data_IF_239121004329
#
_entry.id   IF_239121004329
#
_cell.length_a   1.000
_cell.length_b   1.000
_cell.length_c   1.000
_cell.angle_alpha   90.00
_cell.angle_beta   90.00
_cell.angle_gamma   90.00
#
_symmetry.space_group_name_H-M   'P 1'
#
loop_
_entity.id
_entity.type
_entity.pdbx_description
1 polymer ?
#
# COMPACT_ATOMS: atom_id res chain seq x y z
N UNK A 1 13.60 -15.01 -13.24
CA UNK A 1 13.68 -15.18 -14.91
C UNK A 1 14.23 -14.63 -15.50
N UNK A 2 13.94 -13.27 -15.29
CA UNK A 2 14.74 -12.13 -16.90
C UNK A 2 16.38 -12.40 -16.97
N UNK A 3 17.02 -12.76 -15.53
CA UNK A 3 18.11 -12.79 -15.26
C UNK A 3 18.59 -14.50 -15.99
N UNK A 4 18.07 -15.76 -15.65
CA UNK A 4 18.23 -16.57 -17.04
C UNK A 4 18.21 -16.08 -18.17
N UNK A 5 17.18 -15.23 -18.58
CA UNK A 5 16.76 -15.22 -20.40
C UNK A 5 18.20 -14.80 -20.69
N UNK A 6 18.46 -14.18 -20.06
CA UNK A 6 20.43 -12.92 -20.46
C UNK A 6 21.57 -14.31 -20.68
N UNK A 7 21.92 -15.24 -20.17
CA UNK A 7 22.39 -16.26 -20.63
C UNK A 7 22.57 -16.97 -22.04
N UNK A 8 21.08 -17.11 -22.30
CA UNK A 8 20.93 -18.37 -23.62
C UNK A 8 21.05 -17.59 -25.03
N UNK A 9 21.06 -18.36 -25.81
CA UNK A 9 21.12 -17.53 -27.07
C UNK A 9 19.46 -17.21 -27.61
N UNK A 10 19.58 -16.80 -28.81
CA UNK A 10 18.59 -16.04 -29.36
C UNK A 10 17.09 -17.35 -29.33
N UNK A 11 18.16 -18.25 -29.95
CA UNK A 11 17.20 -19.52 -30.55
C UNK A 11 16.68 -20.15 -29.41
N UNK A 12 17.75 -20.31 -28.26
CA UNK A 12 17.29 -21.27 -27.03
C UNK A 12 16.57 -20.22 -25.76
N UNK A 13 16.42 -18.95 -25.94
CA UNK A 13 15.46 -18.21 -25.29
C UNK A 13 14.21 -18.32 -25.88
N UNK A 14 13.82 -18.25 -27.26
CA UNK A 14 12.65 -19.04 -27.72
C UNK A 14 12.08 -19.98 -27.30
N UNK A 15 13.09 -20.81 -27.24
CA UNK A 15 12.81 -22.40 -27.04
C UNK A 15 12.30 -22.17 -25.84
N UNK A 16 12.69 -21.64 -24.47
CA UNK A 16 12.54 -21.52 -23.44
C UNK A 16 10.93 -21.29 -23.17
N UNK A 17 10.66 -20.00 -23.70
CA UNK A 17 9.46 -18.94 -23.45
C UNK A 17 8.46 -19.77 -24.31
N UNK A 18 8.61 -20.27 -25.26
CA UNK A 18 7.50 -21.56 -25.31
C UNK A 18 7.90 -22.66 -24.91
N UNK A 19 8.52 -23.15 -24.28
CA UNK A 19 8.31 -24.87 -24.13
C UNK A 19 8.18 -25.05 -22.14
N UNK A 20 8.82 -23.96 -21.76
CA UNK A 20 8.63 -23.81 -20.26
C UNK A 20 7.44 -22.42 -19.76
N UNK A 21 7.73 -21.46 -20.52
CA UNK A 21 7.44 -20.33 -19.96
C UNK A 21 6.00 -20.11 -20.13
N UNK A 22 5.68 -20.42 -21.33
CA UNK A 22 4.03 -20.25 -21.84
C UNK A 22 3.20 -21.36 -21.14
N UNK A 23 3.86 -22.61 -21.33
CA UNK A 23 3.46 -23.92 -20.59
C UNK A 23 2.27 -23.46 -19.14
N UNK A 24 3.57 -23.07 -18.38
CA UNK A 24 3.45 -22.84 -17.20
C UNK A 24 2.61 -21.85 -17.24
N UNK A 25 2.71 -20.55 -17.71
CA UNK A 25 2.15 -19.42 -17.88
C UNK A 25 0.25 -19.74 -17.76
N UNK A 26 -0.12 -20.36 -19.15
CA UNK A 26 -1.26 -21.02 -19.23
C UNK A 26 -1.88 -22.00 -18.15
N UNK A 27 -1.12 -22.64 -17.32
CA UNK A 27 -1.85 -24.03 -16.84
C UNK A 27 -1.89 -23.12 -15.35
N UNK A 28 -1.28 -22.42 -14.95
CA UNK A 28 -1.00 -21.45 -13.63
C UNK A 28 -2.41 -20.13 -14.19
N UNK A 29 -2.92 -20.08 -14.82
CA UNK A 29 -3.40 -18.70 -15.55
C UNK A 29 -5.24 -19.99 -15.71
N UNK A 30 -4.99 -21.04 -16.16
CA UNK A 30 -6.05 -21.21 -16.30
C UNK A 30 -6.52 -22.33 -14.96
N UNK A 31 -5.64 -22.56 -14.11
CA UNK A 31 -6.23 -22.87 -12.52
C UNK A 31 -6.64 -21.74 -11.59
N UNK A 32 -6.24 -20.29 -11.95
CA UNK A 32 -6.78 -19.26 -11.34
C UNK A 32 -7.98 -19.22 -11.91
N UNK A 33 -8.67 -19.07 -13.49
CA UNK A 33 -9.59 -19.03 -13.73
C UNK A 33 -10.78 -20.30 -13.27
N UNK A 34 -10.20 -21.41 -13.19
CA UNK A 34 -11.19 -22.37 -12.63
C UNK A 34 -11.38 -22.05 -10.99
N UNK A 35 -10.59 -21.41 -10.37
CA UNK A 35 -10.43 -21.12 -9.39
C UNK A 35 -11.47 -19.60 -9.11
N UNK A 36 -11.33 -18.92 -9.75
CA UNK A 36 -12.63 -17.76 -9.89
C UNK A 36 -13.87 -17.86 -9.95
N UNK A 37 -13.80 -18.95 -11.27
CA UNK A 37 -14.81 -19.50 -11.66
C UNK A 37 -15.79 -19.75 -10.24
N UNK A 38 -15.06 -21.17 -9.59
CA UNK A 38 -15.95 -21.41 -8.35
C UNK A 38 -16.02 -20.41 -7.29
N UNK A 39 -15.53 -19.52 -7.35
CA UNK A 39 -15.73 -18.06 -6.06
C UNK A 39 -16.29 -17.67 -6.54
N UNK A 40 -16.29 -17.44 -7.36
CA UNK A 40 -17.18 -15.82 -7.86
C UNK A 40 -18.78 -16.00 -8.91
N UNK A 41 -18.79 -17.39 -9.18
CA UNK A 41 -19.81 -17.78 -9.97
C UNK A 41 -19.97 -17.86 -11.54
N UNK A 42 -18.98 -16.89 -12.05
CA UNK A 42 -18.79 -16.38 -13.42
C UNK A 42 -17.21 -16.37 -13.37
N UNK A 43 -17.23 -16.15 -15.03
CA UNK A 43 -15.69 -16.79 -15.69
C UNK A 43 -15.25 -15.35 -15.19
N UNK A 44 -14.29 -15.15 -14.55
CA UNK A 44 -13.05 -13.92 -14.68
C UNK A 44 -12.13 -14.20 -14.95
N UNK A 45 -11.37 -13.59 -15.69
CA UNK A 45 -10.12 -13.37 -16.44
C UNK A 45 -9.45 -11.95 -15.74
N UNK A 46 -8.77 -12.28 -14.11
CA UNK A 46 -8.40 -10.90 -13.43
C UNK A 46 -7.59 -10.64 -14.05
N UNK A 47 -6.25 -11.03 -14.47
CA UNK A 47 -5.16 -10.01 -15.31
C UNK A 47 -5.65 -8.78 -16.20
N UNK A 48 -6.87 -9.56 -17.20
CA UNK A 48 -7.30 -8.98 -18.22
C UNK A 48 -8.35 -8.00 -17.58
N UNK A 49 -8.98 -8.01 -16.52
CA UNK A 49 -9.70 -7.47 -16.12
C UNK A 49 -9.09 -5.76 -15.81
N UNK A 50 -7.80 -5.98 -14.73
CA UNK A 50 -7.23 -5.79 -14.41
C UNK A 50 -6.27 -4.20 -15.35
N UNK A 51 -5.72 -5.21 -16.97
CA UNK A 51 -5.60 -4.20 -17.76
C UNK A 51 -6.61 -3.61 -18.38
N UNK A 52 -7.82 -4.07 -18.54
CA UNK A 52 -8.77 -3.05 -19.04
C UNK A 52 -9.17 -1.71 -18.08
N UNK A 53 -9.80 -2.09 -16.84
CA UNK A 53 -9.70 -1.04 -15.86
C UNK A 53 -8.82 -0.19 -15.86
N UNK A 54 -7.12 -0.19 -15.42
CA UNK A 54 -6.14 0.78 -15.48
C UNK A 54 -5.74 1.04 -16.36
N UNK A 55 -5.62 0.43 -17.49
CA UNK A 55 -5.25 1.13 -18.96
C UNK A 55 -6.71 1.82 -19.97
N UNK A 56 -7.15 0.92 -20.27
CA UNK A 56 -8.52 0.88 -21.24
C UNK A 56 -9.45 2.13 -20.95
N UNK A 57 -10.15 1.82 -19.65
CA UNK A 57 -11.22 2.80 -19.20
C UNK A 57 -10.46 3.93 -18.38
N UNK A 58 -9.22 4.35 -17.48
CA UNK A 58 -8.95 4.95 -16.93
C UNK A 58 -9.57 4.97 -15.43
N UNK A 59 -9.91 3.65 -15.29
CA UNK A 59 -11.13 3.69 -13.77
C UNK A 59 -9.72 3.80 -12.76
N UNK A 60 -8.73 3.79 -12.92
CA UNK A 60 -7.98 3.74 -11.73
C UNK A 60 -8.30 5.04 -11.42
N UNK A 61 -8.02 6.60 -12.38
CA UNK A 61 -8.07 7.81 -11.85
C UNK A 61 -9.22 8.27 -11.00
N UNK A 62 -10.38 7.63 -10.79
CA UNK A 62 -12.05 7.54 -9.70
C UNK A 62 -10.81 7.74 -8.51
N UNK A 63 -9.40 6.99 -8.34
CA UNK A 63 -9.25 6.61 -6.82
C UNK A 63 -8.12 7.96 -6.84
N UNK A 64 -7.99 8.69 -7.77
CA UNK A 64 -6.85 9.91 -7.36
C UNK A 64 -5.79 9.63 -8.48
N UNK A 65 -5.63 10.54 -8.75
CA UNK A 65 -3.98 10.54 -10.04
C UNK A 65 -3.03 11.56 -9.86
N UNK A 66 -2.09 10.76 -9.68
CA UNK A 66 -0.86 12.03 -9.53
C UNK A 66 0.31 12.20 -11.28
N UNK A 67 1.10 12.93 -10.74
CA UNK A 67 1.74 13.08 -11.79
C UNK A 67 3.29 11.88 -12.26
N UNK A 68 3.60 12.10 -13.36
CA UNK A 68 4.04 10.75 -13.97
C UNK A 68 5.61 10.54 -13.05
N UNK A 69 5.72 11.64 -12.33
CA UNK A 69 7.25 11.51 -11.66
C UNK A 69 6.87 11.33 -9.86
N UNK A 70 5.98 10.98 -10.01
CA UNK A 70 5.65 10.73 -8.24
C UNK A 70 6.58 9.71 -7.73
N UNK A 71 6.24 8.70 -8.45
CA UNK A 71 7.46 7.17 -7.90
C UNK A 71 8.86 8.04 -7.37
N UNK A 72 9.45 8.73 -8.46
CA UNK A 72 10.55 9.28 -8.45
C UNK A 72 10.88 9.98 -7.28
N UNK A 73 9.90 11.13 -7.02
CA UNK A 73 9.97 11.88 -5.85
C UNK A 73 9.38 12.12 -4.40
N UNK A 74 8.26 10.92 -4.69
CA UNK A 74 7.70 10.79 -3.35
C UNK A 74 7.52 8.94 -2.98
N UNK A 75 6.91 8.51 -4.01
CA UNK A 75 6.80 6.85 -3.53
C UNK A 75 8.06 6.28 -3.46
N UNK A 76 8.70 6.06 -4.54
CA UNK A 76 10.28 5.21 -4.21
C UNK A 76 10.52 5.37 -2.73
N UNK A 77 10.81 7.49 -3.01
CA UNK A 77 11.70 8.01 -2.25
C UNK A 77 11.20 7.84 -0.20
N UNK A 78 9.82 7.99 -0.27
CA UNK A 78 9.50 7.80 0.78
C UNK A 78 9.65 5.97 1.27
N UNK A 79 9.14 5.25 0.78
CA UNK A 79 9.53 3.92 1.06
C UNK A 79 11.32 3.49 1.24
N UNK A 80 12.23 4.11 0.65
CA UNK A 80 13.55 3.60 0.83
C UNK A 80 14.27 4.79 1.89
N UNK A 81 13.71 5.77 2.00
CA UNK A 81 13.61 6.60 3.09
C UNK A 81 15.19 7.05 2.92
N UNK A 82 15.93 7.06 4.40
CA UNK A 82 17.57 6.74 4.65
C UNK A 82 18.60 6.10 3.94
N UNK A 83 17.68 4.73 3.70
CA UNK A 83 18.29 3.90 2.30
C UNK A 83 18.75 4.53 1.25
N UNK A 84 18.02 5.64 0.69
CA UNK A 84 18.39 6.06 -0.70
C UNK A 84 19.61 6.43 -0.68
N UNK A 85 20.58 7.34 -0.13
CA UNK A 85 22.07 7.16 -0.83
C UNK A 85 22.81 6.51 -0.65
N UNK A 86 22.29 4.82 0.65
CA UNK A 86 23.44 3.56 0.06
C UNK A 86 22.59 2.73 -0.80
N UNK A 87 21.40 3.25 -0.98
CA UNK A 87 21.03 2.73 -2.59
C UNK A 87 21.80 2.88 -3.70
N UNK A 88 21.91 4.55 -4.07
CA UNK A 88 22.16 5.04 -4.70
C UNK A 88 23.96 4.52 -4.88
N UNK A 89 24.32 4.74 -3.81
CA UNK A 89 26.09 4.11 -3.86
C UNK A 89 26.12 2.89 -4.39
N UNK A 90 25.11 1.86 -3.47
CA UNK A 90 25.26 0.27 -4.21
C UNK A 90 24.93 0.53 -5.72
N UNK A 91 23.85 0.88 -6.48
CA UNK A 91 23.53 0.98 -7.86
C UNK A 91 25.01 1.33 -8.23
N UNK A 92 25.68 2.50 -8.39
CA UNK A 92 26.61 3.05 -8.33
C UNK A 92 28.17 1.89 -8.94
N UNK A 93 28.25 1.65 -7.14
CA UNK A 93 29.30 0.86 -7.63
C UNK A 93 29.33 -0.75 -7.61
N UNK A 94 28.27 -1.72 -7.15
CA UNK A 94 27.79 -2.86 -7.95
C UNK A 94 27.81 -3.26 -9.55
N UNK A 95 27.41 -2.00 -10.06
CA UNK A 95 27.83 -2.09 -11.75
C UNK A 95 26.45 -2.85 -12.24
N UNK A 96 25.24 -3.85 -11.50
CA UNK A 96 24.67 -4.96 -11.67
C UNK A 96 23.42 -4.47 -12.63
N UNK A 97 23.81 -3.44 -13.79
CA UNK A 97 23.17 -3.16 -14.39
C UNK A 97 21.67 -3.79 -14.77
N UNK A 98 21.42 -4.68 -14.69
CA UNK A 98 20.31 -6.03 -14.98
C UNK A 98 19.35 -5.58 -14.13
N UNK A 99 19.50 -5.16 -12.50
CA UNK A 99 18.53 -5.26 -11.56
C UNK A 99 18.24 -3.91 -11.38
N UNK A 100 19.58 -2.82 -11.82
CA UNK A 100 19.31 -1.65 -12.29
C UNK A 100 18.08 -1.33 -12.88
N UNK A 101 17.87 -1.91 -14.00
CA UNK A 101 16.97 -1.66 -15.25
C UNK A 101 15.72 -2.24 -14.74
N UNK A 102 15.86 -3.41 -13.92
CA UNK A 102 14.69 -3.81 -13.80
C UNK A 102 13.87 -2.65 -12.75
N UNK A 103 14.85 -2.55 -11.37
CA UNK A 103 14.12 -1.21 -10.92
C UNK A 103 13.79 0.10 -11.48
N UNK A 104 14.61 0.51 -12.12
CA UNK A 104 13.56 1.52 -13.19
C UNK A 104 12.73 1.37 -14.03
N UNK A 105 12.54 -0.09 -14.86
CA UNK A 105 11.50 -0.22 -15.63
C UNK A 105 10.44 -0.80 -14.79
N UNK A 106 10.14 -1.25 -13.42
CA UNK A 106 9.16 -1.46 -12.77
C UNK A 106 8.31 -0.01 -12.67
N UNK A 107 9.08 1.29 -12.14
CA UNK A 107 9.00 2.06 -11.67
C UNK A 107 8.41 3.43 -12.94
N UNK A 108 9.20 2.92 -13.94
CA UNK A 108 8.87 3.83 -15.07
C UNK A 108 7.12 3.68 -15.90
N UNK A 109 7.38 1.97 -15.39
CA UNK A 109 5.69 1.19 -16.29
C UNK A 109 4.65 1.75 -14.74
N UNK A 110 5.17 1.62 -13.99
CA UNK A 110 4.21 2.12 -12.85
C UNK A 110 3.80 3.75 -13.05
N UNK A 111 4.65 4.49 -13.48
CA UNK A 111 4.69 6.15 -13.81
C UNK A 111 3.81 6.35 -14.99
N UNK A 112 3.65 5.56 -15.53
CA UNK A 112 2.74 5.53 -17.23
C UNK A 112 1.01 5.44 -16.27
N UNK A 113 0.72 4.88 -15.16
CA UNK A 113 -0.72 4.79 -14.93
C UNK A 113 -1.03 6.37 -13.92
N UNK A 114 -2.05 6.74 -14.35
CA UNK A 114 -2.77 7.68 -13.66
C UNK A 114 -2.72 7.49 -12.45
N UNK A 115 -3.37 6.53 -11.68
CA UNK A 115 -3.36 5.92 -10.27
C UNK A 115 -2.14 5.68 -9.32
N UNK A 116 -1.48 6.11 -8.49
CA UNK A 116 -0.45 5.95 -7.91
C UNK A 116 -0.14 5.65 -6.39
N UNK A 117 0.10 4.30 -6.21
CA UNK A 117 0.47 3.93 -4.63
C UNK A 117 1.58 3.33 -4.14
N UNK A 118 1.44 3.69 -3.11
CA UNK A 118 3.08 3.49 -2.33
C UNK A 118 3.28 1.78 -2.13
N UNK A 119 2.44 1.09 -2.60
CA UNK A 119 2.37 -0.40 -2.20
C UNK A 119 2.78 -1.38 -3.75
N UNK A 120 3.02 -0.22 -4.79
CA UNK A 120 3.35 -0.43 -5.87
C UNK A 120 4.78 -0.92 -6.71
N UNK A 121 5.43 0.12 -5.19
CA UNK A 121 7.33 0.13 -4.94
C UNK A 121 7.15 -1.64 -4.28
N UNK A 122 6.66 -2.09 -3.65
CA UNK A 122 7.36 -3.05 -2.62
C UNK A 122 8.05 -3.78 -3.72
N UNK A 123 7.44 -4.37 -4.98
CA UNK A 123 8.31 -5.27 -5.67
C UNK A 123 9.82 -5.01 -5.91
N UNK A 124 9.99 -3.60 -6.09
CA UNK A 124 11.56 -3.18 -6.29
C UNK A 124 12.24 -2.70 -4.54
N UNK A 125 11.54 -2.94 -4.20
CA UNK A 125 11.86 -2.71 -2.20
C UNK A 125 13.04 -3.37 -2.21
N UNK A 126 12.85 -5.01 -2.37
CA UNK A 126 13.69 -5.87 -2.01
C UNK A 126 15.37 -5.54 -2.97
N UNK A 127 15.24 -5.33 -3.91
CA UNK A 127 16.53 -5.16 -4.96
C UNK A 127 17.05 -3.43 -3.92
N UNK A 128 16.21 -2.51 -3.97
CA UNK A 128 17.04 -1.46 -3.48
C UNK A 128 17.27 -1.67 -1.91
N UNK A 129 17.29 -1.83 -1.42
CA UNK A 129 17.52 -2.98 0.04
C UNK A 129 18.76 -3.77 -0.17
N UNK A 130 18.51 -4.69 -1.38
CA UNK A 130 20.12 -5.31 -1.54
C UNK A 130 21.26 -4.31 -1.90
N UNK A 131 20.80 -3.51 -2.95
CA UNK A 131 21.78 -2.28 -3.34
C UNK A 131 22.46 -1.28 -2.30
N UNK A 132 21.44 -1.10 -1.02
CA UNK A 132 21.92 -0.49 0.34
C UNK A 132 22.67 -1.35 0.92
N UNK A 133 22.44 -2.84 1.19
CA UNK A 133 23.11 -3.49 1.63
C UNK A 133 24.64 -3.58 1.53
N UNK A 134 24.53 -3.93 -0.08
CA UNK A 134 26.49 -4.05 -0.52
C UNK A 134 26.89 -2.81 -0.67
N UNK A 135 26.32 -1.52 -0.69
CA UNK A 135 26.87 -0.51 -0.25
C UNK A 135 27.25 -0.35 1.13
N UNK A 136 26.86 -0.35 2.31
CA UNK A 136 27.17 -1.12 3.66
C UNK A 136 28.39 -2.25 3.57
N UNK A 137 28.15 -2.85 2.79
CA UNK A 137 29.20 -3.94 2.97
C UNK A 137 30.55 -3.51 2.19
N UNK A 138 30.53 -2.88 1.55
CA UNK A 138 31.39 -2.32 0.43
C UNK A 138 32.31 -0.92 2.19
N UNK A 139 31.69 -0.19 2.63
CA UNK A 139 31.92 0.25 4.18
C UNK A 139 32.72 -0.17 5.01
N UNK A 140 32.57 -1.67 4.98
CA UNK A 140 33.03 -2.49 6.08
C UNK A 140 34.01 -2.82 5.55
N UNK A 141 34.34 -3.46 4.21
CA UNK A 141 35.02 -4.32 3.36
C UNK A 141 35.11 -3.77 1.97
N UNK A 142 36.53 -2.77 1.60
CA UNK A 142 36.30 -2.27 0.10
C UNK A 142 36.99 -3.19 -0.67
N UNK A 143 37.34 -4.30 0.01
CA UNK A 143 37.99 -5.60 -1.12
C UNK A 143 36.38 -6.35 -2.30
N UNK A 144 35.17 -6.21 -1.23
CA UNK A 144 34.40 -6.94 -1.83
C UNK A 144 34.20 -6.00 -3.05
N UNK A 145 34.59 -5.30 -4.34
CA UNK A 145 34.58 -4.76 -5.34
C UNK A 145 35.80 -5.15 -6.14
N UNK A 146 36.44 -5.23 -5.28
CA UNK A 146 38.00 -5.92 -6.27
C UNK A 146 37.24 -7.31 -6.96
N UNK A 147 37.88 -7.81 -7.97
CA UNK A 147 37.98 -9.18 -8.68
C UNK A 147 38.35 -10.22 -8.13
N UNK A 148 37.58 -11.31 -8.09
CA UNK A 148 38.00 -12.69 -7.42
C UNK A 148 39.67 -13.08 -7.35
N UNK A 149 40.39 -12.55 -8.24
CA UNK A 149 41.71 -13.19 -8.60
C UNK A 149 43.05 -12.77 -7.38
N UNK A 150 42.96 -11.56 -6.76
CA UNK A 150 43.75 -11.84 -5.38
C UNK A 150 43.37 -12.43 -3.74
N UNK A 151 43.39 -14.04 -3.75
CA UNK A 151 43.96 -14.47 -2.75
C UNK A 151 44.68 -13.23 -1.57
N UNK A 152 43.51 -12.83 -0.64
CA UNK A 152 44.23 -11.48 0.54
C UNK A 152 44.12 -12.93 1.19
N UNK A 153 45.49 -13.48 2.06
CA UNK A 153 45.21 -13.78 3.18
C UNK A 153 44.25 -13.62 4.13
N UNK A 154 43.51 -14.25 4.68
CA UNK A 154 42.71 -13.87 5.82
C UNK A 154 43.14 -13.04 6.89
N UNK A 155 43.37 -11.91 6.73
CA UNK A 155 44.32 -11.36 7.76
C UNK A 155 43.24 -11.53 8.98
N UNK A 156 43.34 -12.06 10.46
CA UNK A 156 42.67 -11.74 11.55
C UNK A 156 41.80 -10.74 12.12
N UNK A 157 40.41 -11.24 12.11
CA UNK A 157 39.68 -10.56 13.44
C UNK A 157 40.43 -9.12 13.90
N UNK A 158 39.48 -8.51 13.30
CA UNK A 158 39.24 -6.54 13.85
C UNK A 158 37.51 -7.00 14.55
N UNK A 159 37.53 -7.11 15.24
CA UNK A 159 36.12 -6.90 16.52
C UNK A 159 35.59 -5.67 16.19
N UNK A 160 36.03 -4.70 15.98
CA UNK A 160 35.74 -3.73 15.85
C UNK A 160 35.12 -2.96 14.42
N UNK A 161 33.76 -2.92 14.23
CA UNK A 161 33.41 -2.50 13.09
C UNK A 161 33.92 -0.54 12.50
N UNK A 162 34.49 -0.48 11.47
CA UNK A 162 35.23 0.75 11.13
C UNK A 162 34.31 1.86 11.51
N UNK A 163 34.80 2.43 11.81
CA UNK A 163 34.09 4.17 12.25
C UNK A 163 32.89 4.39 11.29
N UNK A 164 32.85 4.71 10.32
CA UNK A 164 32.13 4.87 9.17
C UNK A 164 30.84 3.80 8.79
N UNK A 165 31.13 2.48 9.06
CA UNK A 165 30.13 1.53 8.89
C UNK A 165 29.58 1.87 10.90
N UNK A 166 30.21 2.31 11.72
CA UNK A 166 29.30 2.44 13.00
C UNK A 166 28.16 3.72 12.53
N UNK A 167 28.80 4.94 12.69
CA UNK A 167 28.06 6.15 12.04
C UNK A 167 26.92 5.69 10.72
N UNK A 168 27.49 4.90 10.06
CA UNK A 168 25.99 4.51 9.08
C UNK A 168 25.09 3.49 9.81
N UNK A 169 25.56 2.75 10.53
CA UNK A 169 24.59 1.99 11.17
C UNK A 169 23.41 2.91 12.29
N UNK A 170 24.53 3.81 13.06
CA UNK A 170 23.76 4.69 14.22
C UNK A 170 22.51 5.50 13.13
N UNK A 171 23.23 5.88 11.64
CA UNK A 171 22.38 6.77 11.31
C UNK A 171 21.06 5.87 10.61
N UNK A 172 20.96 4.87 10.20
CA UNK A 172 20.11 4.01 10.24
C UNK A 172 18.99 3.88 11.01
N UNK A 173 19.79 3.66 12.57
CA UNK A 173 19.02 3.15 13.45
C UNK A 173 18.45 4.17 14.10
N UNK A 174 18.64 5.30 13.80
CA UNK A 174 18.38 6.49 14.21
C UNK A 174 17.16 7.33 13.97
N UNK A 175 17.23 7.11 12.38
CA UNK A 175 16.10 7.71 11.29
C UNK A 175 15.06 6.39 11.68
N UNK A 176 15.62 5.22 11.20
CA UNK A 176 14.28 4.43 10.74
C UNK A 176 13.40 3.75 11.87
N UNK A 177 13.97 3.95 13.18
CA UNK A 177 13.21 3.16 14.30
C UNK A 177 12.29 4.44 15.05
N UNK A 178 12.52 5.80 15.03
CA UNK A 178 11.79 6.83 15.54
C UNK A 178 10.36 6.91 14.57
N UNK A 179 11.11 6.82 12.72
CA UNK A 179 9.97 6.53 12.37
C UNK A 179 9.08 5.73 11.90
N UNK A 180 9.31 4.13 12.15
CA UNK A 180 8.33 3.11 12.36
C UNK A 180 7.83 3.34 13.65
N UNK A 181 8.39 3.74 15.05
CA UNK A 181 7.40 3.79 15.97
C UNK A 181 6.26 4.94 16.01
N UNK A 182 6.47 6.15 15.58
CA UNK A 182 5.72 6.83 14.94
C UNK A 182 4.69 6.30 13.79
N UNK A 183 4.85 5.76 13.06
CA UNK A 183 4.09 5.38 11.42
C UNK A 183 3.03 3.90 12.58
N UNK A 184 3.42 3.44 13.19
CA UNK A 184 2.82 1.79 13.80
C UNK A 184 2.57 2.23 15.28
N UNK A 185 2.66 3.39 15.83
CA UNK A 185 1.65 3.69 17.22
C UNK A 185 0.88 5.06 17.29
N UNK A 186 1.53 6.19 16.14
CA UNK A 186 0.49 6.89 16.09
C UNK A 186 -0.07 7.28 14.99
N UNK A 187 0.57 7.18 13.77
CA UNK A 187 -0.06 7.53 12.59
C UNK A 187 -0.93 6.98 12.00
N UNK A 188 -2.38 7.86 12.04
CA UNK A 188 -3.74 7.17 11.37
C UNK A 188 -4.66 6.05 11.87
N UNK A 189 -3.89 6.52 13.91
CA UNK A 189 -4.36 5.07 14.67
C UNK A 189 -6.11 5.43 14.79
N UNK A 190 -6.55 6.50 14.82
CA UNK A 190 -8.03 7.00 15.34
C UNK A 190 -9.35 4.97 14.57
N UNK A 191 -8.82 5.22 13.48
CA UNK A 191 -9.81 4.46 12.61
C UNK A 191 -9.77 2.92 13.62
N UNK A 192 -8.48 2.61 13.83
CA UNK A 192 -8.51 1.30 14.48
C UNK A 192 -8.85 1.24 16.12
N UNK A 193 -8.04 2.40 16.90
CA UNK A 193 -9.29 3.18 17.99
C UNK A 193 -10.64 3.09 18.25
N UNK A 194 -11.22 3.76 17.42
CA UNK A 194 -12.16 3.66 17.59
C UNK A 194 -13.13 2.32 17.69
N UNK A 195 -12.82 1.25 16.61
CA UNK A 195 -12.95 -0.17 16.28
C UNK A 195 -13.35 -1.01 17.36
N UNK A 196 -11.58 -0.54 17.83
CA UNK A 196 -10.98 -1.25 19.71
C UNK A 196 -12.12 -0.58 20.16
N UNK A 197 -12.70 0.66 20.76
CA UNK A 197 -13.96 0.91 21.39
C UNK A 197 -14.93 0.04 21.07
N UNK A 198 -14.99 0.33 19.85
CA UNK A 198 -16.67 -0.36 19.53
C UNK A 198 -16.96 -1.90 19.97
N UNK A 199 -15.82 -2.43 19.57
CA UNK A 199 -15.52 -4.12 19.73
C UNK A 199 -15.58 -3.98 20.99
N UNK A 200 -15.00 -3.67 21.89
CA UNK A 200 -15.35 -3.65 23.70
C UNK A 200 -17.11 -3.39 24.06
N UNK A 201 -17.35 -2.20 23.62
CA UNK A 201 -18.73 -2.44 23.73
C UNK A 201 -19.79 -2.93 22.99
N UNK A 202 -19.41 -3.48 22.17
CA UNK A 202 -20.51 -4.77 21.28
C UNK A 202 -20.04 -6.11 22.21
N UNK A 203 -19.21 -6.17 22.82
CA UNK A 203 -19.42 -7.47 23.60
C UNK A 203 -20.41 -7.13 24.89
N UNK A 204 -20.22 -6.14 25.62
CA UNK A 204 -20.59 -5.76 26.72
C UNK A 204 -22.28 -5.47 26.44
N UNK A 205 -22.57 -6.05 24.50
CA UNK A 205 -23.98 -5.59 24.32
C UNK A 205 -24.74 -4.13 24.32
N UNK A 206 -23.68 -3.62 24.47
CA UNK A 206 -24.15 -1.83 24.59
C UNK A 206 -24.50 -1.49 23.17
N UNK A 207 -23.68 -1.73 21.54
CA UNK A 207 -23.93 -1.72 20.81
C UNK A 207 -25.36 -2.68 19.84
N UNK A 208 -25.60 -1.62 19.07
CA UNK A 208 -27.00 -2.75 18.23
C UNK A 208 -26.43 -2.35 16.93
N UNK A 209 -26.21 -1.47 16.66
CA UNK A 209 -25.83 -0.70 15.20
C UNK A 209 -24.90 0.22 15.03
N UNK A 210 -24.15 0.19 14.09
CA UNK A 210 -23.50 1.18 13.46
C UNK A 210 -23.35 1.53 12.24
N UNK A 211 -23.32 3.10 12.37
CA UNK A 211 -23.28 3.73 10.82
C UNK A 211 -22.23 4.31 10.59
N UNK A 212 -21.59 4.11 9.31
CA UNK A 212 -19.91 4.50 9.32
C UNK A 212 -19.96 5.78 8.02
N UNK A 213 -19.75 6.91 8.98
CA UNK A 213 -19.81 8.31 8.17
C UNK A 213 -18.61 8.35 7.41
N UNK A 214 -17.78 7.80 7.20
CA UNK A 214 -16.02 7.83 6.63
C UNK A 214 -15.50 7.53 5.59
N UNK A 215 -15.20 8.31 4.96
CA UNK A 215 -14.42 7.75 3.68
C UNK A 215 -14.40 6.03 3.38
N UNK A 216 -14.64 5.92 1.84
CA UNK A 216 -14.47 4.36 1.86
C UNK A 216 -13.04 4.03 2.85
N UNK A 217 -13.06 2.55 2.95
CA UNK A 217 -12.29 1.92 3.27
C UNK A 217 -11.28 2.26 4.69
N UNK A 218 -11.52 3.54 5.61
CA UNK A 218 -11.57 4.44 6.25
C UNK A 218 -11.13 3.26 7.92
N UNK A 219 -11.99 2.20 8.00
CA UNK A 219 -12.22 1.44 9.17
C UNK A 219 -12.35 0.10 8.94
N UNK A 220 -11.59 -0.42 9.71
CA UNK A 220 -11.59 -2.13 9.27
C UNK A 220 -12.76 -3.00 9.49
N UNK A 221 -13.70 -2.33 9.72
CA UNK A 221 -15.21 -3.25 9.94
C UNK A 221 -15.29 -4.02 10.67
N UNK A 222 -15.92 -5.47 10.30
CA UNK A 222 -16.18 -6.88 10.86
C UNK A 222 -14.58 -7.17 11.27
N UNK A 223 -13.70 -6.97 10.37
CA UNK A 223 -12.48 -7.28 10.58
C UNK A 223 -11.74 -7.41 12.05
N UNK A 224 -12.04 -6.47 12.74
CA UNK A 224 -12.20 -6.12 14.47
C UNK A 224 -13.19 -5.84 15.16
N UNK A 225 -14.16 -6.04 14.71
CA UNK A 225 -15.50 -6.04 15.49
C UNK A 225 -15.65 -7.60 16.25
N UNK A 226 -15.89 -8.09 15.01
CA UNK A 226 -15.53 -9.87 15.04
C UNK A 226 -17.41 -10.66 15.61
N UNK A 227 -18.16 -9.44 15.33
CA UNK A 227 -19.85 -9.87 15.89
C UNK A 227 -20.53 -9.73 14.96
N UNK A 228 -21.52 -10.61 14.69
CA UNK A 228 -22.26 -10.47 13.68
C UNK A 228 -23.97 -9.25 14.26
N UNK A 229 -23.30 -7.70 13.73
CA UNK A 229 -24.52 -6.69 13.89
C UNK A 229 -24.54 -5.92 12.70
N UNK A 230 -26.03 -5.22 12.85
CA UNK A 230 -26.02 -4.56 11.47
C UNK A 230 -25.03 -3.40 11.44
N UNK A 231 -24.05 -3.47 10.34
CA UNK A 231 -23.52 -2.46 10.21
C UNK A 231 -24.02 -1.77 8.43
N UNK A 232 -23.70 0.03 8.96
CA UNK A 232 -23.85 0.52 7.57
C UNK A 232 -23.01 1.32 7.24
N UNK A 233 -22.39 1.47 5.81
CA UNK A 233 -21.21 2.06 5.54
C UNK A 233 -21.68 2.99 4.33
N UNK A 234 -21.27 4.24 3.59
CA UNK A 234 -21.64 4.70 2.59
C UNK A 234 -21.14 4.17 1.28
N UNK A 235 -21.93 4.01 0.22
CA UNK A 235 -21.31 3.19 -0.83
C UNK A 235 -20.49 4.14 -1.78
N UNK A 236 -19.62 3.76 -1.78
CA UNK A 236 -18.22 3.99 -3.01
C UNK A 236 -17.86 3.44 -4.25
N UNK A 237 -19.02 2.36 -4.44
CA UNK A 237 -18.68 1.69 -5.99
C UNK A 237 -18.59 3.14 -7.50
N UNK A 238 -17.94 2.69 -7.83
CA UNK A 238 -17.74 3.64 -8.75
C UNK A 238 -18.96 3.40 -9.79
N UNK A 239 -19.57 4.41 -10.56
CA UNK A 239 -20.58 4.65 -11.48
C UNK A 239 -19.82 4.37 -13.00
N UNK A 240 -20.25 3.18 -13.27
CA UNK A 240 -20.01 2.36 -14.55
C UNK A 240 -20.18 3.29 -15.52
N UNK A 241 -21.37 3.64 -15.75
CA UNK A 241 -22.05 4.56 -16.73
C UNK A 241 -21.95 6.43 -16.88
N UNK A 242 -21.47 6.98 -16.05
CA UNK A 242 -21.40 8.14 -15.97
C UNK A 242 -20.14 8.89 -15.32
N UNK A 243 -19.46 9.25 -15.79
CA UNK A 243 -18.13 9.83 -15.46
C UNK A 243 -18.11 11.30 -14.44
N UNK A 244 -17.75 11.07 -13.59
CA UNK A 244 -17.84 12.32 -12.50
C UNK A 244 -19.44 12.87 -12.10
N UNK A 245 -19.90 11.66 -11.28
CA UNK A 245 -21.30 11.54 -10.59
C UNK A 245 -20.22 10.98 -9.34
N UNK A 246 -20.86 11.77 -8.36
CA UNK A 246 -20.14 11.91 -6.94
C UNK A 246 -20.58 10.81 -6.26
N UNK A 247 -19.76 9.79 -6.04
CA UNK A 247 -20.10 8.78 -5.07
C UNK A 247 -21.13 8.84 -3.72
N UNK A 248 -21.63 8.46 -2.87
CA UNK A 248 -22.29 8.33 -1.33
C UNK A 248 -21.22 8.82 -0.18
N UNK A 249 -20.23 8.41 -0.51
CA UNK A 249 -19.32 8.77 0.18
C UNK A 249 -18.57 10.62 0.02
N UNK A 250 -18.70 11.06 -1.27
CA UNK A 250 -17.95 12.11 -1.86
C UNK A 250 -19.12 13.22 -1.48
N UNK A 251 -20.67 12.70 -1.67
CA UNK A 251 -21.95 13.61 -1.46
C UNK A 251 -21.67 13.85 -0.03
N UNK A 252 -21.45 13.03 1.12
CA UNK A 252 -20.95 13.33 2.27
C UNK A 252 -20.65 14.06 2.86
N UNK A 253 -19.25 14.01 2.51
CA UNK A 253 -18.11 14.85 2.73
C UNK A 253 -18.27 16.25 1.91
N UNK A 254 -19.14 16.58 0.91
CA UNK A 254 -19.36 17.91 0.52
C UNK A 254 -20.32 18.34 1.45
N UNK A 255 -21.41 17.86 1.51
CA UNK A 255 -22.71 18.29 2.64
C UNK A 255 -23.43 17.20 3.27
N UNK A 256 -22.58 17.04 4.62
CA UNK A 256 -22.96 16.29 5.51
C UNK A 256 -24.06 16.54 6.68
N UNK A 257 -24.58 17.66 5.76
CA UNK A 257 -26.53 18.45 6.91
C UNK A 257 -27.30 17.69 5.89
N UNK A 258 -27.26 18.11 4.39
CA UNK A 258 -27.77 17.91 3.71
C UNK A 258 -28.20 16.09 3.27
N UNK A 259 -27.30 15.79 3.38
CA UNK A 259 -26.97 14.38 3.44
C UNK A 259 -27.85 13.35 4.65
N UNK A 260 -27.17 14.05 5.95
CA UNK A 260 -27.89 13.65 7.16
C UNK A 260 -29.43 13.52 7.17
N UNK A 261 -30.03 14.96 6.47
CA UNK A 261 -31.26 15.34 6.62
C UNK A 261 -32.22 14.16 5.81
N UNK A 262 -31.80 13.74 4.60
CA UNK A 262 -32.16 12.92 3.87
C UNK A 262 -32.02 11.19 4.29
N UNK A 263 -31.07 10.83 5.23
CA UNK A 263 -31.01 9.75 5.74
C UNK A 263 -32.33 9.69 6.72
N UNK A 264 -32.19 10.43 7.88
CA UNK A 264 -32.94 10.69 8.63
C UNK A 264 -34.79 10.21 8.12
N UNK A 265 -34.63 10.43 7.24
CA UNK A 265 -36.17 10.26 6.43
C UNK A 265 -36.08 9.03 5.98
N UNK A 266 -35.73 7.89 5.63
CA UNK A 266 -35.15 7.32 4.70
C UNK A 266 -35.22 5.64 5.42
N UNK A 267 -34.65 5.94 7.19
CA UNK A 267 -34.06 4.99 7.56
C UNK A 267 -33.68 5.25 9.23
N UNK A 268 -34.08 3.47 9.52
CA UNK A 268 -34.09 3.86 11.47
C UNK A 268 -32.48 3.86 11.87
N UNK A 269 -32.98 4.96 12.89
CA UNK A 269 -31.20 5.82 13.51
C UNK A 269 -30.58 4.66 14.20
N UNK A 270 -29.34 4.34 13.65
CA UNK A 270 -28.25 3.44 14.04
C UNK A 270 -27.90 4.01 16.08
N UNK A 271 -27.64 2.80 16.64
CA UNK A 271 -27.50 3.14 17.75
C UNK A 271 -25.94 3.54 18.09
N UNK A 272 -25.33 3.88 17.06
CA UNK A 272 -23.63 4.38 16.77
C UNK A 272 -23.28 4.81 15.55
N UNK A 273 -22.76 5.90 16.07
CA UNK A 273 -22.34 6.44 14.36
C UNK A 273 -20.84 6.86 14.20
N UNK A 274 -20.05 6.89 13.71
CA UNK A 274 -18.22 7.15 13.25
C UNK A 274 -18.50 8.01 12.31
N UNK A 275 -18.02 9.21 12.78
CA UNK A 275 -17.41 10.19 11.95
C UNK A 275 -16.11 10.86 11.85
N UNK A 276 -15.61 11.29 11.13
CA UNK A 276 -14.40 12.24 11.82
C UNK A 276 -14.61 13.83 12.43
N UNK A 277 -13.98 14.22 13.46
CA UNK A 277 -14.11 15.48 13.80
C UNK A 277 -14.87 16.45 13.16
N UNK A 278 -14.44 16.77 11.50
CA UNK A 278 -14.31 18.34 10.39
C UNK A 278 -16.33 17.78 10.43
N UNK A 279 -16.45 16.89 10.44
CA UNK A 279 -18.10 16.01 10.28
C UNK A 279 -19.05 16.79 11.24
N UNK A 280 -18.58 16.07 12.11
CA UNK A 280 -19.05 16.34 13.63
C UNK A 280 -19.29 17.74 13.82
N UNK A 281 -18.54 18.39 13.75
CA UNK A 281 -18.93 19.83 13.92
C UNK A 281 -19.97 20.53 13.08
N UNK A 282 -19.73 19.85 11.76
CA UNK A 282 -20.70 20.95 10.86
C UNK A 282 -22.29 19.80 11.60
N UNK A 283 -21.91 18.66 11.75
CA UNK A 283 -23.43 18.09 12.18
C UNK A 283 -23.68 17.93 13.99
N UNK A 284 -22.86 18.55 15.08
CA UNK A 284 -22.97 18.91 16.00
C UNK A 284 -24.91 19.14 16.56
N UNK A 285 -25.32 19.99 16.06
CA UNK A 285 -26.77 20.38 16.34
C UNK A 285 -27.41 19.25 15.94
N UNK A 286 -27.75 18.91 14.93
CA UNK A 286 -28.43 17.58 14.08
C UNK A 286 -28.05 16.25 15.05
N UNK A 287 -27.04 16.04 15.24
CA UNK A 287 -26.72 14.98 16.57
C UNK A 287 -27.61 15.13 17.54
N UNK A 288 -26.96 16.06 18.22
CA UNK A 288 -27.93 16.63 19.67
C UNK A 288 -29.48 16.51 19.19
N UNK A 289 -30.10 16.75 17.83
CA UNK A 289 -31.14 17.03 17.92
C UNK A 289 -32.20 15.18 17.96
N UNK A 290 -31.06 14.66 17.39
CA UNK A 290 -31.21 12.98 17.59
C UNK A 290 -31.16 12.48 18.33
N UNK A 291 -30.89 12.95 19.60
CA UNK A 291 -30.26 12.52 20.99
C UNK A 291 -29.11 11.49 20.79
N UNK A 292 -28.10 12.07 19.70
CA UNK A 292 -26.87 11.16 19.67
C UNK A 292 -25.98 12.06 21.08
N UNK A 293 -24.77 11.30 21.77
CA UNK A 293 -23.90 12.02 22.86
C UNK A 293 -22.63 11.67 21.95
N UNK A 294 -21.71 12.22 22.34
CA UNK A 294 -20.49 11.86 22.08
C UNK A 294 -19.63 11.20 23.12
N UNK A 295 -19.43 9.51 22.42
CA UNK A 295 -18.87 9.14 23.42
C UNK A 295 -17.77 8.69 23.68
N UNK A 296 -16.69 9.11 22.26
CA UNK A 296 -15.31 8.51 22.01
C UNK A 296 -14.59 10.06 21.13
N UNK A 297 -13.66 10.70 21.93
CA UNK A 297 -13.16 11.87 21.04
C UNK A 297 -11.82 10.87 20.88
N UNK A 298 -10.89 11.47 19.73
CA UNK A 298 -9.89 11.26 19.74
C UNK A 298 -9.36 12.17 18.24
N UNK A 299 -8.16 13.15 18.68
CA UNK A 299 -7.80 14.22 17.80
C UNK A 299 -6.54 12.88 17.17
N UNK A 300 -6.89 12.85 16.00
CA UNK A 300 -5.39 12.01 15.26
C UNK A 300 -4.88 13.28 14.69
N UNK A 301 -3.57 13.84 15.24
CA UNK A 301 -2.78 14.44 14.60
C UNK A 301 -2.90 14.03 12.87
N UNK A 302 -3.25 14.95 12.17
CA UNK A 302 -3.17 14.99 10.35
C UNK A 302 -1.51 15.25 10.26
#
# INVERSE_FOLDING_TARGET
MLVSLSFFNARDKLKFVFLEVAPIGTLVLGLTCLLDRFMYGTWVLVPLNFLKFNFLSSGGDYYGTHKWHWYFTQGFTVMVFSHIPFCIAGIIYSKQWKFTGLLAWVLGFYSILGHKEFRFVLPVLPIALIFSGYSLAMIEDPSVSSPPHKEKEFSKKHNKYPPKMTAAILFLLATNIPMALYMSLVHQRGPEDVMNHLAKEAFQGKVKSILFLTPCHATPYYSMLHRNLPMQFLDCTPSSEEKGVLDESDRFMTDPVSFMSKFANNSSFPSHIVLFESEEQKLRSSLISFDYREVVYKTVLS
#
